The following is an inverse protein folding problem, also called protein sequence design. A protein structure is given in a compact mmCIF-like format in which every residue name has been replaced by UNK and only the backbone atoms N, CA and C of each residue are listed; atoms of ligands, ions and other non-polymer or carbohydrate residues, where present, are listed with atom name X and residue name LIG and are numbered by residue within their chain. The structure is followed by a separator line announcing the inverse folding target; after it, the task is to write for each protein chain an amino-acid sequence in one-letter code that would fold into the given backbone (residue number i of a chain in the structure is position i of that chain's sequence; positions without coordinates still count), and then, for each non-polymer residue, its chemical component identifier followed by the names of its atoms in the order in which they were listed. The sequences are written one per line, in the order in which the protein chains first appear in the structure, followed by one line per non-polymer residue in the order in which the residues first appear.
data_IF_624158245683
#
_entry.id   IF_624158245683
#
_cell.length_a   1.000
_cell.length_b   1.000
_cell.length_c   1.000
_cell.angle_alpha   90.00
_cell.angle_beta   90.00
_cell.angle_gamma   90.00
#
_symmetry.space_group_name_H-M   'P 1'
#
loop_
_entity.id
_entity.type
_entity.pdbx_description
1 polymer ?
#
# COMPACT_ATOMS: atom_id res chain seq x y z
N UNK A 1 -13.06 -9.39 22.08
CA UNK A 1 -11.22 -9.22 22.39
C UNK A 1 -11.26 -8.26 21.39
N UNK A 2 -10.73 -7.02 21.93
CA UNK A 2 -10.06 -5.72 21.91
C UNK A 2 -8.75 -6.01 22.05
N UNK A 3 -7.58 -6.44 21.25
CA UNK A 3 -6.08 -6.15 21.23
C UNK A 3 -5.80 -4.83 20.06
N UNK A 4 -5.50 -3.70 20.51
CA UNK A 4 -5.42 -2.24 19.48
C UNK A 4 -3.86 -2.44 19.69
N UNK A 5 -3.37 -3.13 18.66
CA UNK A 5 -2.07 -3.08 18.25
C UNK A 5 -1.81 -1.59 17.78
N UNK A 6 -0.74 -1.31 18.60
CA UNK A 6 -0.63 0.23 18.54
C UNK A 6 0.15 0.25 17.22
N UNK A 7 -0.14 1.18 16.00
CA UNK A 7 0.28 1.38 14.82
C UNK A 7 0.66 2.87 14.51
N UNK A 8 1.92 3.18 14.86
CA UNK A 8 2.36 4.13 14.22
C UNK A 8 2.31 5.21 13.34
N UNK A 9 1.47 6.29 12.98
CA UNK A 9 1.01 6.74 12.37
C UNK A 9 1.56 8.27 11.85
N UNK A 10 2.36 8.39 10.89
CA UNK A 10 3.08 9.14 10.24
C UNK A 10 1.90 9.85 9.13
N UNK A 11 1.69 11.17 9.32
CA UNK A 11 1.18 12.44 8.77
C UNK A 11 1.87 13.44 8.10
N UNK A 12 1.89 13.31 6.61
CA UNK A 12 2.33 14.66 5.72
C UNK A 12 2.14 15.57 6.26
N UNK A 13 2.09 16.86 5.75
CA UNK A 13 1.82 18.13 5.83
C UNK A 13 0.64 18.24 4.60
N UNK A 14 -0.17 19.62 5.10
CA UNK A 14 -1.56 19.24 4.08
C UNK A 14 -0.71 19.22 2.47
N UNK A 15 0.09 20.73 2.56
CA UNK A 15 -0.01 20.77 1.33
C UNK A 15 1.05 19.57 0.88
N UNK A 16 1.79 18.97 1.40
CA UNK A 16 2.55 17.90 0.40
C UNK A 16 1.51 16.98 0.36
N UNK A 17 0.34 16.21 1.09
CA UNK A 17 -0.74 15.49 0.67
C UNK A 17 -1.44 16.13 -0.78
N UNK A 18 -1.50 17.38 -0.46
CA UNK A 18 -2.12 17.70 -2.33
C UNK A 18 -1.18 17.41 -3.61
N UNK A 19 0.21 17.72 -2.96
CA UNK A 19 1.16 17.01 -4.34
C UNK A 19 0.91 15.70 -4.46
N UNK A 20 1.09 14.74 -3.16
CA UNK A 20 1.27 13.50 -3.55
C UNK A 20 -0.59 12.76 -4.17
N UNK A 21 -1.81 13.62 -4.01
CA UNK A 21 -3.18 13.33 -4.00
C UNK A 21 -3.22 13.60 -5.66
N UNK A 22 -2.00 14.80 -6.07
CA UNK A 22 -2.26 15.35 -7.59
C UNK A 22 -1.26 14.17 -8.43
N UNK A 23 -0.07 13.91 -7.87
CA UNK A 23 1.15 12.36 -8.25
C UNK A 23 0.08 11.10 -8.63
N UNK A 24 -0.38 11.11 -7.50
CA UNK A 24 -1.39 9.58 -7.68
C UNK A 24 -2.50 9.53 -9.18
N UNK A 25 -2.97 10.54 -9.04
CA UNK A 25 -4.22 10.47 -9.74
C UNK A 25 -3.21 10.41 -11.39
N UNK A 26 -1.89 11.38 -11.79
CA UNK A 26 -1.64 11.11 -12.99
C UNK A 26 -0.98 9.01 -12.36
N UNK A 27 -0.17 8.63 -11.80
CA UNK A 27 0.50 7.66 -11.86
C UNK A 27 -0.31 6.13 -11.92
N UNK A 28 -1.66 6.30 -11.40
CA UNK A 28 -2.46 5.20 -10.59
C UNK A 28 -3.28 4.71 -12.07
N UNK A 29 -3.42 5.52 -13.54
CA UNK A 29 -3.50 4.86 -14.20
C UNK A 29 -2.54 3.83 -15.31
N UNK A 30 -1.40 4.47 -14.98
CA UNK A 30 0.03 3.48 -15.66
C UNK A 30 -0.25 1.84 -14.67
N UNK A 31 -0.34 1.96 -13.41
CA UNK A 31 0.05 1.14 -12.61
C UNK A 31 -1.24 -0.14 -12.54
N UNK A 32 -2.28 0.28 -12.87
CA UNK A 32 -3.57 -0.04 -12.38
C UNK A 32 -3.72 -1.37 -13.45
N UNK A 33 -3.29 -1.01 -14.60
CA UNK A 33 -2.72 -1.81 -16.04
C UNK A 33 -2.66 -2.96 -15.63
N UNK A 34 -1.22 -3.09 -15.26
CA UNK A 34 -0.18 -4.06 -14.94
C UNK A 34 -0.47 -4.68 -13.64
N UNK A 35 -1.10 -4.42 -12.00
CA UNK A 35 -1.27 -5.42 -11.01
C UNK A 35 -2.28 -6.56 -11.69
N UNK A 36 -2.03 -7.73 -10.98
CA UNK A 36 -2.87 -8.97 -11.24
C UNK A 36 -4.19 -8.71 -11.12
N UNK A 37 -5.16 -9.48 -11.63
CA UNK A 37 -6.65 -9.17 -11.17
C UNK A 37 -6.74 -9.68 -9.81
N UNK A 38 -6.42 -10.16 -9.33
CA UNK A 38 -6.27 -10.91 -7.47
C UNK A 38 -5.91 -9.77 -6.63
N UNK A 39 -5.44 -8.70 -6.95
CA UNK A 39 -4.60 -7.46 -6.55
C UNK A 39 -5.97 -6.70 -5.80
N UNK A 40 -6.63 -6.67 -4.59
CA UNK A 40 -7.79 -5.89 -4.12
C UNK A 40 -7.56 -4.30 -3.42
N UNK A 41 -6.18 -4.27 -2.63
CA UNK A 41 -6.22 -3.05 -1.88
C UNK A 41 -6.02 -1.68 -2.39
N UNK A 42 -6.09 -0.52 -2.46
CA UNK A 42 -6.18 0.29 -2.48
C UNK A 42 -6.78 0.98 -4.33
N UNK A 43 -7.44 -0.24 -4.70
CA UNK A 43 -7.70 0.38 -6.09
C UNK A 43 -9.05 0.30 -6.33
N UNK A 44 -9.08 1.16 -7.17
CA UNK A 44 -11.10 1.89 -7.49
C UNK A 44 -11.68 0.62 -8.04
N UNK A 45 -12.89 0.13 -7.43
CA UNK A 45 -13.61 -1.09 -7.88
C UNK A 45 -13.18 -2.14 -7.76
N UNK A 46 -12.24 -2.34 -6.58
CA UNK A 46 -11.53 -3.76 -5.94
C UNK A 46 -11.55 -3.81 -4.50
N UNK A 47 -12.68 -3.36 -3.80
CA UNK A 47 -12.57 -3.44 -2.47
C UNK A 47 -12.83 -5.10 -1.76
N UNK A 48 -12.71 -4.96 -0.22
CA UNK A 48 -13.01 -6.07 0.46
C UNK A 48 -13.85 -7.10 0.43
N UNK A 49 -14.91 -6.68 -0.43
CA UNK A 49 -16.35 -7.70 -0.52
C UNK A 49 -15.68 -8.35 -1.55
N UNK A 50 -14.87 -7.86 -2.78
CA UNK A 50 -14.61 -8.34 -4.15
C UNK A 50 -13.78 -9.44 -3.85
N UNK A 51 -12.78 -9.36 -2.54
CA UNK A 51 -11.90 -9.95 -2.25
C UNK A 51 -12.11 -11.30 -1.51
N UNK A 52 -13.24 -10.82 -1.07
CA UNK A 52 -14.01 -12.16 -0.28
C UNK A 52 -15.15 -12.91 -1.14
N UNK A 53 -15.73 -12.18 -2.12
CA UNK A 53 -16.21 -13.27 -3.31
C UNK A 53 -15.42 -14.38 -3.89
N UNK A 54 -14.10 -13.66 -4.36
CA UNK A 54 -12.57 -14.44 -4.84
C UNK A 54 -12.68 -15.46 -4.28
N UNK A 55 -12.29 -15.09 -2.84
CA UNK A 55 -11.77 -16.37 -1.91
C UNK A 55 -12.73 -17.51 -1.93
N UNK A 56 -13.99 -17.16 -1.49
CA UNK A 56 -15.28 -17.87 -1.71
C UNK A 56 -14.94 -18.89 -3.32
N UNK A 57 -15.18 -18.26 -3.88
CA UNK A 57 -14.96 -19.26 -5.75
C UNK A 57 -14.14 -20.26 -5.13
N UNK A 58 -12.59 -19.17 -5.04
CA UNK A 58 -12.20 -20.63 -4.85
C UNK A 58 -11.94 -21.54 -4.12
N UNK A 59 -11.69 -21.33 -2.87
CA UNK A 59 -12.66 -22.43 -1.95
C UNK A 59 -13.55 -23.26 -2.84
N UNK A 60 -14.78 -23.51 -3.19
CA UNK A 60 -15.97 -24.05 -3.80
C UNK A 60 -14.96 -24.36 -4.55
N UNK A 61 -14.47 -24.09 -5.38
CA UNK A 61 -13.43 -24.99 -6.90
C UNK A 61 -12.78 -25.79 -6.30
N UNK A 62 -11.69 -25.64 -5.39
CA UNK A 62 -10.37 -26.44 -5.49
C UNK A 62 -11.72 -27.41 -3.62
N UNK A 63 -12.33 -26.95 -3.55
CA UNK A 63 -13.23 -28.54 -2.33
C UNK A 63 -14.24 -29.07 -2.81
N UNK A 64 -14.32 -29.13 -4.41
CA UNK A 64 -15.36 -29.72 -4.92
C UNK A 64 -16.66 -29.48 -3.94
N UNK A 65 -17.54 -28.19 -4.16
CA UNK A 65 -18.33 -27.73 -2.87
C UNK A 65 -18.30 -28.39 -1.80
N UNK A 66 -17.06 -28.44 -0.94
CA UNK A 66 -16.88 -28.86 -0.06
C UNK A 66 -16.99 -30.42 0.49
N UNK A 67 -16.73 -31.15 -0.55
CA UNK A 67 -16.63 -32.43 -0.49
C UNK A 67 -15.27 -32.42 0.11
N UNK A 68 -14.25 -32.08 -0.69
CA UNK A 68 -12.85 -32.39 -0.41
C UNK A 68 -12.32 -31.16 1.22
N UNK A 69 -11.36 -31.73 2.05
CA UNK A 69 -10.30 -30.38 2.61
C UNK A 69 -9.60 -30.14 1.61
N UNK A 70 -9.61 -28.80 1.73
CA UNK A 70 -8.17 -27.86 1.00
C UNK A 70 -7.85 -26.76 2.53
N UNK A 71 -6.22 -26.45 1.56
CA UNK A 71 -5.53 -25.84 2.78
C UNK A 71 -4.62 -24.46 2.17
N UNK A 72 -4.99 -23.56 2.79
CA UNK A 72 -4.32 -22.51 2.15
C UNK A 72 -3.52 -21.91 3.01
N UNK A 73 -2.41 -21.07 2.09
CA UNK A 73 -0.92 -20.41 2.87
C UNK A 73 -1.63 -19.01 3.55
N UNK A 74 -2.01 -18.72 4.88
CA UNK A 74 -2.08 -17.20 5.10
C UNK A 74 -0.51 -16.86 5.64
N UNK A 75 -0.22 -15.82 4.81
CA UNK A 75 1.30 -14.92 4.97
C UNK A 75 1.33 -13.53 5.08
N UNK A 76 1.58 -12.70 5.55
CA UNK A 76 1.69 -11.49 5.81
C UNK A 76 2.97 -10.95 6.37
N UNK A 77 3.48 -9.64 5.74
CA UNK A 77 4.66 -9.09 5.98
C UNK A 77 4.82 -8.18 7.43
N UNK A 78 5.76 -8.51 7.55
CA UNK A 78 6.27 -7.64 9.24
C UNK A 78 6.74 -6.14 8.53
N UNK A 79 5.68 -5.07 9.22
CA UNK A 79 6.29 -3.77 8.94
C UNK A 79 6.66 -3.14 7.55
N UNK A 80 5.59 -3.67 6.74
CA UNK A 80 5.59 -3.38 5.34
C UNK A 80 6.11 -2.24 4.35
N UNK A 81 5.57 -1.26 5.12
CA UNK A 81 5.67 0.36 5.02
C UNK A 81 7.12 0.60 5.51
N UNK A 82 7.88 -0.25 6.56
CA UNK A 82 9.15 0.51 7.11
C UNK A 82 10.42 -0.31 6.40
N UNK A 83 9.88 -1.63 5.95
CA UNK A 83 10.72 -2.61 5.71
C UNK A 83 11.06 -2.38 3.93
N UNK A 84 10.39 -2.08 3.48
CA UNK A 84 10.56 -1.27 1.57
C UNK A 84 12.12 -0.62 1.19
N UNK A 85 13.15 -1.73 0.75
CA UNK A 85 14.00 -1.06 0.27
C UNK A 85 13.46 0.13 -0.97
N UNK A 86 14.24 1.51 -0.68
CA UNK A 86 14.17 2.71 -1.44
C UNK A 86 14.26 2.40 -3.03
N UNK A 87 15.53 1.68 -3.15
CA UNK A 87 16.57 2.23 -4.63
C UNK A 87 15.74 0.49 -5.28
N UNK A 88 14.86 -0.56 -4.49
CA UNK A 88 14.51 -1.60 -5.45
C UNK A 88 12.97 -0.33 -6.23
N UNK A 89 12.40 -0.18 -5.24
CA UNK A 89 11.46 0.73 -5.25
C UNK A 89 10.76 1.51 -6.31
N UNK A 90 12.23 2.58 -6.53
CA UNK A 90 12.81 3.99 -7.46
C UNK A 90 12.81 2.65 -8.49
N UNK A 91 13.54 1.89 -8.75
CA UNK A 91 13.91 1.11 -9.90
C UNK A 91 12.54 0.50 -10.48
N UNK A 92 11.79 -0.20 -9.73
CA UNK A 92 10.68 -0.73 -10.38
C UNK A 92 9.72 0.68 -10.87
N UNK A 93 10.04 1.46 -10.20
CA UNK A 93 8.97 2.79 -10.61
C UNK A 93 9.70 2.89 -12.20
N UNK A 94 10.89 3.47 -11.93
CA UNK A 94 11.33 3.88 -12.98
C UNK A 94 11.43 2.46 -14.81
N UNK A 95 10.73 1.16 -14.40
CA UNK A 95 10.63 0.73 -15.92
C UNK A 95 9.69 1.32 -16.49
N UNK A 96 8.53 1.94 -15.85
CA UNK A 96 7.04 2.59 -16.36
C UNK A 96 7.42 4.17 -16.65
N UNK A 97 7.30 4.48 -15.80
CA UNK A 97 7.83 6.25 -15.52
C UNK A 97 8.90 6.77 -16.27
N UNK A 98 9.07 7.60 -16.91
CA UNK A 98 10.54 7.62 -17.82
C UNK A 98 10.65 9.37 -17.85
N UNK A 99 9.73 10.21 -17.19
CA UNK A 99 9.85 11.49 -17.07
C UNK A 99 11.11 11.48 -15.80
N UNK A 100 12.13 12.20 -15.50
CA UNK A 100 12.82 12.41 -14.93
C UNK A 100 11.98 13.08 -13.83
N UNK A 101 11.93 14.13 -13.86
CA UNK A 101 11.23 15.29 -12.94
C UNK A 101 10.53 14.61 -12.15
N UNK A 102 9.52 13.58 -12.83
CA UNK A 102 8.22 12.94 -12.11
C UNK A 102 9.06 11.57 -10.97
N UNK A 103 10.15 11.00 -11.67
CA UNK A 103 11.12 10.60 -10.89
C UNK A 103 11.69 10.99 -9.52
N UNK A 104 12.59 12.24 -10.14
CA UNK A 104 12.89 12.81 -8.86
C UNK A 104 12.00 13.54 -7.43
N UNK A 105 10.71 14.34 -7.98
CA UNK A 105 9.82 14.06 -7.03
C UNK A 105 9.00 13.12 -6.34
N UNK A 106 9.32 11.88 -6.99
CA UNK A 106 8.77 10.65 -6.29
C UNK A 106 9.70 10.11 -5.35
N UNK A 107 10.90 10.42 -5.49
CA UNK A 107 12.02 10.17 -4.53
C UNK A 107 12.27 11.05 -3.37
N UNK A 108 12.25 12.13 -3.84
CA UNK A 108 12.38 13.78 -2.53
C UNK A 108 10.77 12.81 -1.50
N UNK A 109 9.79 12.54 -2.08
CA UNK A 109 8.59 12.16 -0.88
C UNK A 109 9.21 11.10 -0.68
N UNK A 110 9.68 9.99 -1.07
CA UNK A 110 10.56 8.87 -0.40
C UNK A 110 11.64 9.11 0.65
N UNK A 111 12.13 10.16 0.30
CA UNK A 111 13.50 10.32 1.16
C UNK A 111 12.84 11.47 2.41
N UNK A 112 11.84 12.54 1.91
CA UNK A 112 11.81 12.95 3.19
C UNK A 112 10.66 12.50 4.02
N UNK A 113 10.37 11.25 4.06
CA UNK A 113 9.48 10.05 4.99
C UNK A 113 11.29 9.36 5.93
N UNK A 114 11.87 9.63 4.98
CA UNK A 114 13.34 8.50 5.96
C UNK A 114 14.22 9.76 6.42
N UNK A 115 13.75 11.08 6.10
CA UNK A 115 14.48 11.96 6.93
C UNK A 115 14.16 12.10 8.70
N UNK A 116 12.97 12.38 8.68
CA UNK A 116 12.12 12.16 10.01
C UNK A 116 12.52 11.32 11.23
N UNK A 117 13.84 10.71 11.25
CA UNK A 117 14.23 10.09 12.35
C UNK A 117 14.74 10.67 12.83
N UNK A 118 14.64 12.47 12.78
CA UNK A 118 15.04 13.39 13.91
C UNK A 118 14.97 15.01 13.66
N UNK A 119 13.22 14.78 13.44
CA UNK A 119 13.17 16.41 13.54
C UNK A 119 12.04 16.92 13.69
N UNK A 120 11.84 17.59 14.83
CA UNK A 120 10.81 18.20 16.17
C UNK A 120 9.17 17.17 15.88
N UNK A 121 9.69 16.66 17.41
CA UNK A 121 8.49 15.97 17.66
C UNK A 121 7.49 17.36 18.78
N UNK A 122 6.55 17.32 17.92
CA UNK A 122 5.37 18.30 18.75
C UNK A 122 4.53 17.12 19.43
N UNK A 123 4.66 16.99 20.89
CA UNK A 123 3.91 16.58 22.06
C UNK A 123 2.25 16.99 21.73
N UNK A 124 1.54 16.48 21.14
CA UNK A 124 0.22 16.57 21.35
C UNK A 124 -0.18 15.74 22.38
N UNK A 125 -0.59 16.42 23.57
CA UNK A 125 -1.23 15.53 24.65
C UNK A 125 -2.59 15.83 24.82
N UNK A 126 -3.45 14.84 23.78
CA UNK A 126 -4.95 15.20 23.82
C UNK A 126 -5.23 14.67 25.01
N UNK A 127 -5.67 15.06 26.38
CA UNK A 127 -6.57 14.68 27.53
C UNK A 127 -7.87 14.14 26.78
N UNK A 128 -8.37 13.46 27.26
CA UNK A 128 -9.87 13.15 26.69
C UNK A 128 -10.72 14.08 28.29
#
# INVERSE_FOLDING_TARGET
MRDPKLRKISKSEFKDRIIHHSLIKIIEPIFDKIFIYDSYANRKNKGNSNALLRLKYFIRKFSKNNYKKVYFLKADIKHYFESINHEVLINIIKKKIKDERVLLLIKKIIDNVSAKGGGRWQNWNASW
#
